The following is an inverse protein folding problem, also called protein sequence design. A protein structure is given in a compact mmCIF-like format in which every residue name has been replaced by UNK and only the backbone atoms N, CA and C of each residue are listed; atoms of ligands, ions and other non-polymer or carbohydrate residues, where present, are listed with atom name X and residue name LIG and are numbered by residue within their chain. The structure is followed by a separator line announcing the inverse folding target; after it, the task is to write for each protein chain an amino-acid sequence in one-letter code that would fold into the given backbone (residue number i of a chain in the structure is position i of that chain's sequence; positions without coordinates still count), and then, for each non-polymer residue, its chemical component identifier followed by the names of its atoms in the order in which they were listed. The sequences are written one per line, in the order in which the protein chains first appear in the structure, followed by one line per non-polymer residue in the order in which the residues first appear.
data_IF_702041134197
#
_entry.id   IF_702041134197
#
_cell.length_a   1.000
_cell.length_b   1.000
_cell.length_c   1.000
_cell.angle_alpha   90.00
_cell.angle_beta   90.00
_cell.angle_gamma   90.00
#
_symmetry.space_group_name_H-M   'P 1'
#
loop_
_entity.id
_entity.type
_entity.pdbx_description
1 polymer ?
#
# COMPACT_ATOMS: atom_id res chain seq x y z
N UNK A 1 -8.49 -3.91 20.70
CA UNK A 1 -9.85 -2.90 19.96
C UNK A 1 -10.08 -3.25 18.56
N UNK A 2 -11.07 -3.60 17.93
CA UNK A 2 -11.09 -4.40 16.55
C UNK A 2 -11.07 -3.10 15.57
N UNK A 3 -10.43 -2.48 15.35
CA UNK A 3 -10.04 -1.75 14.40
C UNK A 3 -10.73 -1.91 12.51
N UNK A 4 -11.41 -1.69 12.85
CA UNK A 4 -11.83 -1.76 11.02
C UNK A 4 -11.70 -0.88 10.19
N UNK A 5 -11.08 0.58 10.09
CA UNK A 5 -11.32 1.53 9.74
C UNK A 5 -9.88 2.70 10.28
N UNK A 6 -9.38 3.15 9.37
CA UNK A 6 -8.47 4.16 9.67
C UNK A 6 -8.60 5.07 8.61
N UNK A 7 -8.92 6.55 9.44
CA UNK A 7 -9.55 8.15 8.54
C UNK A 7 -10.60 7.59 7.95
N UNK A 8 -11.55 7.07 8.49
CA UNK A 8 -12.60 6.74 7.87
C UNK A 8 -12.69 5.76 6.62
N UNK A 9 -11.59 5.17 6.53
CA UNK A 9 -11.34 4.52 4.72
C UNK A 9 -11.40 2.33 5.55
N UNK A 10 -12.66 1.67 5.02
CA UNK A 10 -12.73 0.61 5.86
C UNK A 10 -11.29 -0.02 5.51
N UNK A 11 -10.83 -0.76 5.88
CA UNK A 11 -9.66 -1.90 6.50
C UNK A 11 -9.89 -3.08 5.62
N UNK A 12 -10.35 -3.61 4.29
CA UNK A 12 -10.08 -4.86 3.74
C UNK A 12 -10.32 -6.10 4.47
N UNK A 13 -11.05 -7.11 4.63
CA UNK A 13 -11.19 -8.01 5.63
C UNK A 13 -10.23 -9.39 5.51
N UNK A 14 -10.25 -9.36 4.04
CA UNK A 14 -8.14 -10.10 3.93
C UNK A 14 -7.20 -9.72 4.40
N UNK A 15 -6.91 -8.09 4.51
CA UNK A 15 -6.13 -7.28 5.11
C UNK A 15 -6.26 -7.82 6.69
N UNK A 16 -7.48 -7.92 7.47
CA UNK A 16 -7.82 -8.12 8.90
C UNK A 16 -7.44 -9.58 9.24
N UNK A 17 -7.74 -10.37 8.45
CA UNK A 17 -7.65 -11.97 8.70
C UNK A 17 -5.77 -12.13 8.43
N UNK A 18 -5.36 -11.52 7.89
CA UNK A 18 -3.76 -11.48 7.56
C UNK A 18 -3.17 -10.69 9.13
N UNK A 19 -3.51 -10.17 9.23
CA UNK A 19 -3.24 -9.20 11.00
C UNK A 19 -2.97 -10.43 11.73
N UNK A 20 -4.53 -10.57 12.12
CA UNK A 20 -5.04 -11.52 13.14
C UNK A 20 -4.16 -12.56 13.14
N UNK A 21 -3.92 -13.20 12.38
CA UNK A 21 -3.21 -14.61 11.82
C UNK A 21 -1.51 -14.19 11.96
N UNK A 22 -1.20 -12.78 12.29
CA UNK A 22 0.07 -12.98 11.99
C UNK A 22 1.07 -13.05 10.57
N UNK A 23 0.02 -13.20 9.81
CA UNK A 23 0.63 -13.31 8.35
C UNK A 23 0.88 -12.10 7.58
N UNK A 24 0.27 -11.04 8.00
CA UNK A 24 0.65 -9.44 7.30
C UNK A 24 2.08 -9.18 7.68
N UNK A 25 2.89 -9.41 7.03
CA UNK A 25 3.90 -9.84 7.62
C UNK A 25 4.98 -10.03 5.82
N UNK A 26 6.91 -9.67 6.20
CA UNK A 26 7.66 -9.29 5.32
C UNK A 26 7.25 -10.60 4.97
N UNK A 27 7.23 -11.35 3.52
CA UNK A 27 7.51 -12.42 2.96
C UNK A 27 9.36 -12.80 3.26
N UNK A 28 10.01 -13.98 3.36
CA UNK A 28 10.99 -14.28 3.39
C UNK A 28 11.47 -14.30 1.68
N UNK A 29 10.83 -14.68 1.11
CA UNK A 29 11.19 -14.38 -0.40
C UNK A 29 11.09 -13.14 -1.22
N UNK A 30 12.44 -12.51 -0.74
CA UNK A 30 13.08 -11.16 -1.23
C UNK A 30 12.78 -10.69 -2.81
N UNK A 31 12.69 -12.08 -3.36
CA UNK A 31 13.09 -12.20 -4.99
C UNK A 31 11.68 -12.08 -5.71
N UNK A 32 10.70 -12.73 -5.18
CA UNK A 32 9.35 -12.45 -5.18
C UNK A 32 8.63 -10.57 -5.17
N UNK A 33 9.50 -10.17 -3.86
CA UNK A 33 8.78 -9.06 -3.33
C UNK A 33 9.34 -7.70 -5.25
N UNK A 34 10.71 -8.03 -4.56
CA UNK A 34 10.89 -7.63 -6.31
C UNK A 34 9.73 -7.70 -7.24
N UNK A 35 9.65 -9.15 -7.71
CA UNK A 35 8.89 -9.15 -9.04
C UNK A 35 7.67 -8.62 -8.99
N UNK A 36 6.76 -8.36 -7.90
CA UNK A 36 5.81 -7.70 -7.79
C UNK A 36 5.64 -6.36 -7.77
N UNK A 37 6.20 -5.81 -6.84
CA UNK A 37 6.61 -4.25 -7.02
C UNK A 37 7.81 -3.76 -7.87
N UNK A 38 8.42 -4.50 -8.72
CA UNK A 38 9.86 -3.92 -9.72
C UNK A 38 10.98 -3.30 -9.19
N UNK A 39 10.96 -3.49 -8.19
CA UNK A 39 12.15 -2.60 -6.88
C UNK A 39 12.42 -3.81 -6.24
N UNK A 40 14.14 -3.39 -5.85
CA UNK A 40 14.48 -4.56 -4.91
C UNK A 40 14.25 -3.92 -3.47
N UNK A 41 13.65 -4.71 -2.46
CA UNK A 41 13.37 -4.23 -1.22
C UNK A 41 14.39 -4.01 -0.36
N UNK A 42 14.37 -2.72 0.15
CA UNK A 42 15.67 -2.08 1.36
C UNK A 42 15.06 -2.04 2.88
N UNK A 43 15.02 -3.38 3.87
CA UNK A 43 14.26 -2.95 4.53
C UNK A 43 12.79 -2.59 4.74
N UNK A 44 12.31 -3.32 4.06
CA UNK A 44 10.33 -3.50 3.32
C UNK A 44 9.64 -3.79 5.15
N UNK A 45 8.55 -3.05 5.13
CA UNK A 45 7.63 -2.99 6.51
C UNK A 45 6.20 -3.34 6.18
N UNK A 46 6.29 -4.29 6.49
CA UNK A 46 4.32 -4.68 6.24
C UNK A 46 3.72 -4.15 7.59
N UNK A 47 2.93 -2.59 7.73
CA UNK A 47 2.52 -2.08 8.54
C UNK A 47 1.38 -2.91 9.50
N UNK A 48 1.80 -3.38 10.56
CA UNK A 48 1.12 -3.88 11.89
C UNK A 48 0.43 -2.60 12.44
N UNK A 49 -1.08 -2.50 12.91
CA UNK A 49 -1.66 -1.67 13.26
C UNK A 49 -1.26 -0.51 13.80
N UNK A 50 -0.47 -0.26 14.91
CA UNK A 50 -0.61 1.03 15.46
C UNK A 50 0.97 1.74 14.62
N UNK A 51 1.65 0.98 13.61
CA UNK A 51 1.75 1.65 12.65
C UNK A 51 1.26 2.34 11.15
N UNK A 52 0.52 1.58 11.07
CA UNK A 52 -1.06 2.02 10.09
C UNK A 52 -1.61 3.61 10.68
N UNK A 53 -1.57 3.66 11.89
CA UNK A 53 -2.83 4.23 12.44
C UNK A 53 -1.43 5.60 12.37
N UNK A 54 -0.38 5.47 12.66
CA UNK A 54 0.79 6.27 13.00
C UNK A 54 0.98 7.20 11.55
N UNK A 55 1.02 6.10 10.64
CA UNK A 55 2.14 6.41 9.58
C UNK A 55 0.60 7.22 8.79
N UNK A 56 -0.63 6.76 8.88
CA UNK A 56 -2.01 7.55 8.17
C UNK A 56 -2.34 8.95 8.89
N UNK A 57 -1.94 9.37 10.24
CA UNK A 57 -2.47 10.04 10.89
C UNK A 57 -1.86 11.85 10.10
N UNK A 58 -0.54 11.49 9.38
CA UNK A 58 0.08 12.80 8.41
C UNK A 58 -0.41 12.57 7.28
N UNK A 59 -0.56 11.26 6.51
CA UNK A 59 -0.65 10.83 5.06
C UNK A 59 -1.99 11.83 4.79
N UNK A 60 -3.07 11.78 5.19
CA UNK A 60 -4.75 12.32 5.25
C UNK A 60 -4.23 13.84 4.70
N UNK A 61 -3.09 14.70 5.51
CA UNK A 61 -2.87 15.94 5.04
C UNK A 61 -1.73 16.06 4.67
N UNK A 62 -1.18 15.06 3.09
CA UNK A 62 -0.02 14.90 2.91
C UNK A 62 -0.19 16.17 1.52
N UNK A 63 1.06 16.85 1.11
CA UNK A 63 0.39 17.88 -0.55
C UNK A 63 1.74 17.86 -0.51
N UNK A 64 2.99 17.19 -0.49
CA UNK A 64 4.38 17.10 -1.37
C UNK A 64 4.01 16.58 -2.97
N UNK A 65 4.27 16.98 -4.09
CA UNK A 65 3.99 16.60 -5.17
C UNK A 65 4.68 15.29 -4.91
N UNK A 66 6.16 15.16 -4.78
CA UNK A 66 6.46 14.14 -4.80
C UNK A 66 5.78 12.40 -4.10
N UNK A 67 5.17 12.72 -3.10
CA UNK A 67 4.53 11.66 -2.53
C UNK A 67 3.00 11.91 -3.68
N UNK A 68 2.29 12.59 -3.80
CA UNK A 68 1.56 12.50 -4.46
C UNK A 68 1.54 11.88 -6.12
N UNK A 69 2.20 12.37 -6.91
CA UNK A 69 2.48 12.31 -8.16
C UNK A 69 1.70 13.12 -9.21
N UNK A 70 1.50 12.72 -10.68
CA UNK A 70 0.54 13.21 -11.04
C UNK A 70 0.10 11.83 -11.79
N UNK A 71 -1.23 12.40 -12.56
CA UNK A 71 -2.65 11.43 -13.05
C UNK A 71 -1.47 10.95 -14.34
N UNK A 72 -1.46 9.68 -14.62
CA UNK A 72 -1.29 8.82 -15.82
C UNK A 72 -2.30 8.29 -16.78
N UNK A 73 -2.59 8.42 -17.19
CA UNK A 73 -4.05 8.47 -18.50
C UNK A 73 -3.58 7.19 -19.16
N UNK A 74 -1.91 6.97 -19.57
CA UNK A 74 -1.55 5.91 -20.60
C UNK A 74 -1.28 4.84 -19.16
N UNK A 75 -0.71 4.66 -18.32
CA UNK A 75 -0.58 3.97 -17.41
C UNK A 75 -0.94 4.30 -15.85
N UNK A 76 -2.48 4.56 -15.65
CA UNK A 76 -2.84 4.54 -14.38
C UNK A 76 -2.47 3.54 -12.92
N UNK A 77 -2.15 4.21 -11.85
CA UNK A 77 -3.21 5.84 -11.81
C UNK A 77 -2.22 6.85 -12.10
N UNK A 78 -0.85 6.78 -11.97
CA UNK A 78 0.22 8.03 -11.68
C UNK A 78 0.37 8.71 -10.80
N UNK A 79 -1.19 8.77 -9.88
CA UNK A 79 -1.33 9.98 -9.05
C UNK A 79 -1.62 9.09 -7.94
N UNK A 80 -1.85 9.62 -6.50
CA UNK A 80 -2.76 9.01 -5.65
C UNK A 80 -3.53 10.12 -4.69
N UNK A 81 -4.46 9.88 -4.42
CA UNK A 81 -5.09 11.24 -3.33
C UNK A 81 -5.07 10.48 -1.75
N UNK A 82 -4.00 11.31 -0.53
CA UNK A 82 -4.61 10.65 0.01
C UNK A 82 -5.45 10.68 1.51
N UNK A 83 -6.29 11.71 0.67
CA UNK A 83 -7.74 11.20 1.27
C UNK A 83 -8.65 9.81 1.05
N UNK A 84 -7.76 9.88 -0.18
CA UNK A 84 -9.07 8.49 -0.43
C UNK A 84 -7.86 7.07 -0.79
N UNK A 85 -6.54 7.24 0.15
CA UNK A 85 -5.70 5.97 0.08
C UNK A 85 -5.49 5.69 1.84
N UNK A 86 -4.55 4.32 1.96
CA UNK A 86 -4.41 4.23 3.37
C UNK A 86 -3.17 3.58 3.18
N UNK A 87 -1.86 4.31 3.53
CA UNK A 87 -0.31 3.45 3.68
C UNK A 87 -0.98 2.19 4.64
N UNK A 88 0.18 0.79 3.82
CA UNK A 88 -0.63 -0.61 4.33
C UNK A 88 1.37 -1.43 4.72
N UNK A 89 2.29 -0.23 4.19
CA UNK A 89 3.64 -0.61 4.25
C UNK A 89 4.74 -0.18 3.13
N UNK A 90 6.03 -0.31 3.81
CA UNK A 90 7.03 0.41 2.62
C UNK A 90 7.82 -0.98 2.38
N UNK A 91 8.12 -0.79 1.08
CA UNK A 91 9.25 -1.42 0.02
C UNK A 91 10.56 -0.91 0.60
N UNK A 92 11.05 0.22 0.65
CA UNK A 92 12.19 0.70 1.70
C UNK A 92 11.83 2.19 2.03
N UNK A 93 12.83 3.04 2.22
CA UNK A 93 12.76 4.29 2.96
C UNK A 93 11.76 5.41 1.35
N UNK A 94 10.99 5.92 1.83
CA UNK A 94 10.04 7.03 0.75
C UNK A 94 9.62 6.04 -0.51
N UNK A 95 9.63 4.37 0.16
CA UNK A 95 8.66 3.50 -1.24
C UNK A 95 7.31 3.13 -0.67
N UNK A 96 6.22 3.89 -0.14
CA UNK A 96 5.21 3.05 0.36
C UNK A 96 4.42 2.57 -0.94
N UNK A 97 3.81 1.37 -0.08
CA UNK A 97 2.63 0.70 -0.81
C UNK A 97 1.31 0.91 0.20
N UNK A 98 0.47 1.63 -0.65
CA UNK A 98 -1.24 2.10 -0.63
C UNK A 98 -2.44 1.32 -1.14
N UNK A 99 -3.66 1.04 -0.16
CA UNK A 99 -4.84 1.08 -0.48
C UNK A 99 -5.20 1.95 -1.23
N UNK A 100 -5.82 2.20 -2.30
CA UNK A 100 -6.58 2.93 -3.31
C UNK A 100 -8.09 2.79 -3.55
N UNK A 101 -9.14 3.73 -3.05
CA UNK A 101 -10.41 3.35 -2.67
C UNK A 101 -10.52 4.59 -4.26
N UNK A 102 -10.05 4.85 -4.78
CA UNK A 102 -10.13 5.94 -6.39
C UNK A 102 -11.24 4.95 -6.47
N UNK A 103 -11.22 4.10 -7.08
CA UNK A 103 -11.98 3.03 -8.00
C UNK A 103 -13.33 2.20 -7.63
N UNK A 104 -14.13 1.73 -7.89
CA UNK A 104 -15.05 0.83 -7.06
C UNK A 104 -14.93 -0.35 -6.90
N UNK A 105 -15.84 -0.49 -5.80
CA UNK A 105 -15.60 -1.73 -4.96
C UNK A 105 -14.31 -2.12 -4.28
N UNK A 106 -13.70 -3.08 -3.83
CA UNK A 106 -12.67 -3.50 -3.20
C UNK A 106 -11.15 -2.63 -3.74
N UNK A 107 -10.15 -2.02 -2.40
CA UNK A 107 -9.29 -0.75 -2.98
C UNK A 107 -8.33 -1.72 -3.39
N UNK A 108 -7.98 -1.35 -4.51
CA UNK A 108 -6.46 -2.16 -5.12
C UNK A 108 -5.36 -1.64 -4.46
N UNK A 109 -4.14 -2.23 -4.28
CA UNK A 109 -2.91 -1.91 -4.08
C UNK A 109 -2.22 -0.91 -5.09
N UNK A 110 -1.50 0.34 -4.59
CA UNK A 110 -0.15 1.19 -5.34
C UNK A 110 0.34 1.08 -4.38
N UNK A 111 2.29 1.20 -5.43
CA UNK A 111 3.33 1.09 -4.80
C UNK A 111 3.91 2.95 -5.56
N UNK A 112 4.39 3.48 -4.89
CA UNK A 112 5.51 4.21 -5.28
C UNK A 112 6.75 4.17 -5.38
N UNK A 113 7.00 3.87 -6.85
CA UNK A 113 8.25 3.35 -7.40
C UNK A 113 9.41 4.12 -7.43
N UNK A 114 10.48 3.57 -7.45
CA UNK A 114 11.47 4.11 -7.13
C UNK A 114 12.58 5.15 -7.27
N UNK A 115 11.79 4.59 -9.07
CA UNK A 115 11.84 5.40 -10.59
C UNK A 115 11.45 6.63 -11.08
N UNK A 116 10.61 7.07 -9.78
CA UNK A 116 10.05 9.06 -10.44
C UNK A 116 8.39 8.42 -9.48
N UNK A 117 8.22 9.67 -8.89
CA UNK A 117 7.38 10.69 -8.32
C UNK A 117 5.63 9.82 -8.89
N UNK A 118 5.69 8.26 -8.62
CA UNK A 118 4.49 8.06 -9.68
C UNK A 118 3.99 6.51 -9.60
N UNK A 119 2.88 6.86 -8.62
CA UNK A 119 1.77 5.59 -8.40
C UNK A 119 1.81 4.60 -9.85
N UNK A 120 1.83 3.54 -9.28
CA UNK A 120 1.40 1.86 -9.85
C UNK A 120 0.25 1.15 -9.28
N UNK A 121 -0.17 0.87 -10.13
CA UNK A 121 -1.11 -0.73 -9.25
C UNK A 121 -0.28 -1.91 -9.28
N UNK A 122 0.09 -2.21 -8.45
CA UNK A 122 0.60 -3.58 -7.97
C UNK A 122 -0.11 -4.94 -7.76
N UNK A 123 -1.38 -4.93 -7.42
CA UNK A 123 -2.21 -5.67 -6.95
C UNK A 123 -3.63 -5.25 -7.15
N UNK A 124 -4.49 -5.93 -7.52
CA UNK A 124 -6.06 -5.43 -7.74
C UNK A 124 -7.08 -5.46 -6.09
N UNK A 125 -6.54 -6.12 -5.05
CA UNK A 125 -6.76 -6.27 -3.49
C UNK A 125 -5.69 -6.64 -3.05
N UNK A 126 -5.83 -6.57 -1.53
CA UNK A 126 -5.32 -7.36 -0.90
C UNK A 126 -4.97 -8.66 -0.93
N UNK A 127 -6.40 -9.52 -1.00
CA UNK A 127 -5.83 -10.67 -1.39
C UNK A 127 -5.13 -11.37 -2.99
N UNK A 128 -5.22 -10.62 -3.74
CA UNK A 128 -4.35 -10.70 -5.26
C UNK A 128 -2.97 -10.34 -4.41
N UNK A 129 -2.74 -9.17 -3.86
CA UNK A 129 -1.57 -8.90 -3.25
C UNK A 129 -0.44 -10.06 -2.30
N UNK A 130 -1.43 -10.74 -1.75
CA UNK A 130 -0.74 -11.67 -0.35
C UNK A 130 -0.84 -13.17 -1.56
N UNK A 131 -1.41 -13.47 -2.46
CA UNK A 131 -1.05 -14.51 -3.29
C UNK A 131 -0.01 -14.47 -4.00
N UNK A 132 0.40 -13.11 -4.76
CA UNK A 132 1.58 -12.20 -5.46
C UNK A 132 2.10 -12.87 -4.70
N UNK A 133 2.71 -12.04 -3.59
CA UNK A 133 3.86 -12.09 -2.42
C UNK A 133 4.00 -13.69 -1.58
N UNK A 134 3.09 -14.34 -1.76
CA UNK A 134 3.05 -15.78 -1.11
C UNK A 134 2.42 -15.40 0.45
N UNK A 135 1.75 -14.79 0.86
CA UNK A 135 1.32 -14.35 2.51
C UNK A 135 0.37 -15.43 2.56
#
# INVERSE_FOLDING_TARGET
MNITEINGLPLPRELLDLLDSGRWRVPDDRARLAEVFGDRPVQPVFYQVDLMLSENAAWAGETSPYYLGEPDPIRPPGDIDPRRSLLIGDLGPDLPFALDYRGPGEPGVCYLASWGDRWVTVAESVADLAVRCGL
#
